data_IF_527989822106
#
_entry.id   IF_527989822106
#
_cell.length_a   1.000
_cell.length_b   1.000
_cell.length_c   1.000
_cell.angle_alpha   90.00
_cell.angle_beta   90.00
_cell.angle_gamma   90.00
#
_symmetry.space_group_name_H-M   'P 1'
#
loop_
_entity.id
_entity.type
_entity.pdbx_description
1 polymer ?
#
# COMPACT_ATOMS: atom_id res chain seq x y z
N UNK A 1 -5.66 23.00 2.50
CA UNK A 1 -5.90 21.76 2.47
C UNK A 1 -5.07 20.85 2.06
N UNK A 2 -4.39 20.02 2.91
CA UNK A 2 -3.60 18.89 2.65
C UNK A 2 -4.19 17.34 3.29
N UNK A 3 -3.32 16.48 2.81
CA UNK A 3 -3.69 14.77 3.03
C UNK A 3 -2.35 14.34 4.03
N UNK A 4 -2.64 13.70 5.04
CA UNK A 4 -1.86 12.81 5.42
C UNK A 4 -1.40 11.63 4.96
N UNK A 5 -0.64 11.43 4.00
CA UNK A 5 -0.34 9.59 3.14
C UNK A 5 -1.32 9.73 2.34
N UNK A 6 -0.45 9.41 0.81
CA UNK A 6 -0.98 9.33 -0.50
C UNK A 6 -1.74 7.51 -0.11
N UNK A 7 -2.65 7.34 -1.21
CA UNK A 7 -3.10 5.97 -1.40
C UNK A 7 -2.81 5.80 -2.37
N UNK A 8 -2.55 4.59 -3.04
CA UNK A 8 -2.33 4.25 -4.59
C UNK A 8 -3.62 4.57 -5.40
N UNK A 9 -3.74 4.64 -6.52
CA UNK A 9 -4.68 4.90 -7.18
C UNK A 9 -6.01 3.69 -7.05
N UNK A 10 -5.59 2.70 -7.00
CA UNK A 10 -6.60 1.13 -7.16
C UNK A 10 -6.66 0.92 -5.13
N UNK A 11 -6.34 2.09 -4.50
CA UNK A 11 -6.47 1.85 -3.08
C UNK A 11 -8.07 2.02 -2.79
N UNK A 12 -8.35 1.95 -1.43
CA UNK A 12 -9.37 2.31 -0.80
C UNK A 12 -9.25 2.58 0.46
N UNK A 13 -10.33 3.37 1.30
CA UNK A 13 -10.11 3.05 2.67
C UNK A 13 -9.64 4.91 3.25
N UNK A 14 -8.99 4.63 4.79
CA UNK A 14 -8.99 5.92 5.33
C UNK A 14 -7.86 6.77 4.70
N UNK A 15 -8.24 8.11 4.50
CA UNK A 15 -7.33 9.17 4.25
C UNK A 15 -7.81 10.53 4.65
N UNK A 16 -6.41 10.45 5.37
CA UNK A 16 -6.57 11.74 6.83
C UNK A 16 -6.47 13.32 5.75
N UNK A 17 -7.62 14.39 5.44
CA UNK A 17 -7.38 15.53 5.54
C UNK A 17 -7.37 16.58 6.38
N UNK A 18 -6.40 17.25 6.20
CA UNK A 18 -6.37 18.37 6.72
C UNK A 18 -6.53 19.93 6.42
N UNK A 19 -7.18 20.63 7.32
CA UNK A 19 -7.65 22.00 6.81
C UNK A 19 -7.17 23.17 7.50
N UNK A 20 -7.05 24.22 7.27
CA UNK A 20 -6.71 25.63 7.72
C UNK A 20 -5.52 25.07 8.94
N UNK A 21 -5.25 25.22 10.06
CA UNK A 21 -4.14 25.34 10.92
C UNK A 21 -3.76 24.58 11.16
N UNK A 22 -4.65 22.40 10.74
CA UNK A 22 -4.06 21.63 10.98
C UNK A 22 -3.69 20.86 9.95
N UNK A 23 -3.06 21.40 8.61
CA UNK A 23 -1.89 21.75 7.44
C UNK A 23 -0.56 21.45 7.90
N UNK A 24 -0.32 22.65 9.51
CA UNK A 24 1.09 22.52 9.84
C UNK A 24 1.62 20.85 10.65
N UNK A 25 0.37 20.15 11.30
CA UNK A 25 0.26 18.65 11.59
C UNK A 25 0.79 18.04 10.85
N UNK A 26 0.37 17.73 9.06
CA UNK A 26 0.30 17.14 8.24
C UNK A 26 1.79 15.69 8.37
N UNK A 27 2.84 16.34 8.29
CA UNK A 27 4.15 15.53 8.84
C UNK A 27 4.02 14.60 10.10
N UNK A 28 4.05 15.13 10.91
CA UNK A 28 3.52 14.29 12.50
C UNK A 28 2.56 12.85 11.83
N UNK A 29 1.46 13.21 11.30
CA UNK A 29 0.03 12.51 11.09
C UNK A 29 0.88 11.63 9.97
N UNK A 30 2.05 11.83 8.73
CA UNK A 30 2.50 11.11 8.11
C UNK A 30 3.58 9.61 8.80
N UNK A 31 4.09 10.58 9.82
CA UNK A 31 4.94 9.55 10.47
C UNK A 31 4.55 8.80 11.11
N UNK A 32 2.83 8.46 11.55
CA UNK A 32 2.35 7.15 12.48
C UNK A 32 1.87 6.11 11.56
N UNK A 33 2.26 5.08 12.40
CA UNK A 33 1.82 3.01 11.67
C UNK A 33 0.93 3.37 10.85
N UNK A 34 0.68 2.68 10.24
CA UNK A 34 -0.81 2.64 9.30
C UNK A 34 -1.14 0.70 9.11
N UNK A 35 -2.51 1.02 8.99
CA UNK A 35 -2.95 -0.79 8.84
C UNK A 35 -3.83 -0.80 7.94
N UNK A 36 -3.34 -2.02 7.30
CA UNK A 36 -4.16 -2.40 5.60
C UNK A 36 -4.74 -3.73 5.92
N UNK A 37 -6.06 -4.42 5.28
CA UNK A 37 -6.49 -5.29 4.58
C UNK A 37 -5.91 -5.15 3.22
N UNK A 38 -5.92 -6.37 2.58
CA UNK A 38 -5.90 -6.66 1.06
C UNK A 38 -5.84 -7.94 0.69
N UNK A 39 -5.20 -8.15 -1.01
CA UNK A 39 -5.08 -9.47 -0.97
C UNK A 39 -4.14 -9.44 -2.00
N UNK A 40 -3.38 -10.36 -2.07
CA UNK A 40 -2.00 -10.70 -2.89
C UNK A 40 -2.96 -11.99 -3.76
N UNK A 41 -2.42 -11.42 -4.79
CA UNK A 41 -3.15 -12.50 -5.94
C UNK A 41 -1.62 -13.49 -6.61
N UNK A 42 -1.48 -14.58 -6.00
CA UNK A 42 -0.55 -15.52 -6.36
C UNK A 42 -0.13 -16.03 -7.66
N UNK A 43 0.67 -16.66 -8.39
CA UNK A 43 0.84 -16.87 -9.49
C UNK A 43 0.97 -16.13 -10.51
N UNK A 44 1.37 -14.89 -10.42
CA UNK A 44 1.83 -13.63 -11.44
C UNK A 44 2.15 -12.87 -10.81
N UNK A 45 3.29 -12.01 -11.74
CA UNK A 45 4.07 -10.64 -11.72
C UNK A 45 3.04 -9.40 -12.57
N UNK A 46 3.07 -7.94 -11.74
CA UNK A 46 2.86 -7.52 -13.23
C UNK A 46 4.15 -5.95 -12.92
N UNK A 47 4.73 -5.24 -13.45
CA UNK A 47 5.50 -4.29 -13.63
C UNK A 47 5.26 -3.26 -12.41
N UNK A 48 3.76 -2.97 -11.80
CA UNK A 48 3.76 -2.14 -10.93
C UNK A 48 3.43 -2.37 -9.63
N UNK A 49 3.49 -4.12 -9.50
CA UNK A 49 2.95 -4.64 -8.33
C UNK A 49 1.90 -5.22 -7.87
N UNK A 50 0.58 -4.35 -9.02
CA UNK A 50 -0.44 -4.25 -8.56
C UNK A 50 -1.34 -4.23 -10.10
N UNK A 51 -2.55 -3.86 -9.87
CA UNK A 51 -3.56 -4.33 -11.05
C UNK A 51 -3.54 -3.10 -12.19
N UNK A 52 -2.71 -1.96 -11.75
CA UNK A 52 -2.10 -0.49 -12.94
C UNK A 52 -1.83 -0.79 -13.99
N UNK A 53 -0.97 -2.48 -14.32
CA UNK A 53 -0.10 -2.56 -15.41
C UNK A 53 -0.92 -4.04 -15.69
N UNK A 54 -0.75 -4.91 -16.79
CA UNK A 54 -1.09 -6.15 -16.91
C UNK A 54 0.19 -6.90 -16.78
N UNK A 55 -0.33 -8.41 -16.69
CA UNK A 55 0.65 -9.76 -15.79
C UNK A 55 1.94 -9.42 -17.17
N UNK A 56 2.76 -9.72 -16.61
CA UNK A 56 4.33 -9.74 -17.30
C UNK A 56 4.68 -11.02 -17.10
N UNK A 57 4.66 -11.97 -16.14
CA UNK A 57 4.95 -13.47 -15.76
C UNK A 57 3.64 -13.78 -15.33
N UNK A 58 4.33 -15.80 -15.49
CA UNK A 58 2.79 -16.58 -14.76
C UNK A 58 4.03 -17.53 -14.22
N UNK A 59 3.27 -18.36 -13.30
CA UNK A 59 4.14 -18.81 -12.39
C UNK A 59 3.55 -20.51 -11.94
N UNK A 60 3.84 -21.90 -11.67
CA UNK A 60 3.11 -22.60 -11.02
C UNK A 60 2.88 -22.05 -9.30
N UNK A 61 1.69 -22.90 -8.78
CA UNK A 61 1.77 -22.62 -7.25
C UNK A 61 0.85 -23.51 -6.76
N UNK A 62 1.10 -25.06 -7.05
CA UNK A 62 0.65 -26.08 -7.03
C UNK A 62 1.54 -26.53 -5.67
N UNK A 63 2.77 -26.21 -5.70
CA UNK A 63 3.36 -26.27 -4.10
C UNK A 63 3.41 -25.32 -3.22
N UNK A 64 2.41 -24.64 -3.65
CA UNK A 64 1.83 -23.77 -2.08
C UNK A 64 1.12 -24.21 -1.31
N UNK A 65 1.38 -24.43 0.08
CA UNK A 65 1.21 -25.20 1.02
C UNK A 65 0.09 -24.20 2.46
N UNK A 66 -0.63 -24.05 3.08
CA UNK A 66 -0.93 -23.41 4.18
C UNK A 66 0.33 -23.16 5.27
N UNK A 67 0.86 -24.04 5.06
CA UNK A 67 2.21 -24.01 6.15
C UNK A 67 3.49 -23.30 5.59
N UNK A 68 3.83 -23.24 4.30
CA UNK A 68 4.73 -22.43 3.39
C UNK A 68 3.98 -20.96 3.55
N UNK A 69 2.51 -20.49 2.99
CA UNK A 69 2.35 -18.97 3.58
C UNK A 69 2.69 -18.58 4.62
N UNK A 70 2.07 -19.27 5.42
CA UNK A 70 2.50 -18.92 7.33
C UNK A 70 3.86 -18.81 7.72
N UNK A 71 5.05 -19.90 7.52
CA UNK A 71 6.02 -19.82 7.18
C UNK A 71 6.87 -18.73 6.48
N UNK A 72 6.84 -18.16 5.38
CA UNK A 72 7.09 -17.07 4.71
C UNK A 72 6.44 -15.73 5.35
N UNK A 73 5.25 -15.67 5.69
CA UNK A 73 4.89 -14.37 6.59
C UNK A 73 5.94 -13.87 7.49
N UNK A 74 6.44 -14.83 8.09
CA UNK A 74 7.11 -14.67 9.70
C UNK A 74 8.45 -14.25 9.24
N UNK A 75 8.62 -14.55 7.73
CA UNK A 75 10.21 -13.80 7.39
C UNK A 75 10.11 -12.61 7.18
N UNK A 76 9.04 -11.62 7.11
CA UNK A 76 8.53 -10.36 7.08
C UNK A 76 8.10 -9.27 8.17
N UNK A 77 8.39 -10.18 9.19
CA UNK A 77 8.09 -9.38 10.46
C UNK A 77 9.30 -9.13 10.81
N UNK A 78 8.92 -7.34 11.99
CA UNK A 78 9.78 -6.73 12.00
C UNK A 78 10.39 -5.75 11.19
N UNK A 79 11.55 -5.56 10.81
CA UNK A 79 12.36 -4.61 10.34
C UNK A 79 13.40 -5.54 9.37
N UNK A 80 12.84 -4.88 7.78
CA UNK A 80 12.91 -5.55 6.53
C UNK A 80 13.36 -4.46 5.62
N UNK A 81 14.36 -4.67 5.01
CA UNK A 81 15.02 -3.65 3.65
C UNK A 81 13.74 -4.08 2.46
N UNK A 82 13.01 -2.79 2.21
CA UNK A 82 12.36 -2.76 0.52
C UNK A 82 12.42 -1.91 -0.33
N UNK A 83 12.73 -2.39 -1.70
CA UNK A 83 13.08 -1.38 -2.67
C UNK A 83 11.75 -1.10 -2.62
N UNK A 84 10.60 0.39 -3.18
CA UNK A 84 9.97 1.13 -3.33
C UNK A 84 9.55 0.50 -5.16
N UNK A 85 8.55 0.43 -5.16
CA UNK A 85 8.20 0.44 -6.56
C UNK A 85 8.86 1.19 -7.32
N UNK A 86 8.91 1.09 -9.14
CA UNK A 86 9.29 2.05 -9.81
C UNK A 86 7.66 3.11 -9.94
N UNK A 87 6.80 2.38 -9.89
CA UNK A 87 5.14 2.66 -10.11
C UNK A 87 5.15 3.81 -8.47
N UNK A 88 5.48 4.43 -8.53
CA UNK A 88 5.64 5.48 -7.42
C UNK A 88 5.84 7.43 -7.29
N UNK A 89 5.36 8.06 -6.18
CA UNK A 89 5.31 9.39 -6.49
C UNK A 89 7.10 9.80 -5.46
N UNK A 90 7.84 8.56 -5.49
CA UNK A 90 9.18 9.63 -4.85
C UNK A 90 9.63 9.97 -5.82
N UNK A 91 10.68 11.12 -5.36
CA UNK A 91 10.89 11.60 -6.32
C UNK A 91 12.81 11.32 -6.46
N UNK A 92 13.01 11.02 -7.55
CA UNK A 92 14.88 10.91 -8.15
C UNK A 92 15.30 12.14 -8.96
N UNK A 93 16.28 12.77 -8.84
CA UNK A 93 16.88 13.64 -9.95
C UNK A 93 16.09 15.22 -9.89
N UNK A 94 14.92 15.00 -9.25
CA UNK A 94 13.52 16.16 -9.57
C UNK A 94 12.80 15.52 -10.42
N UNK A 95 12.52 14.19 -10.69
CA UNK A 95 11.19 13.54 -11.78
C UNK A 95 11.16 13.01 -10.67
N UNK A 96 9.70 12.14 -10.94
CA UNK A 96 8.98 11.15 -9.80
C UNK A 96 9.15 10.01 -10.38
N UNK A 97 9.08 8.72 -9.98
CA UNK A 97 9.73 7.65 -10.37
C UNK A 97 8.95 6.77 -11.49
N UNK A 98 7.34 7.23 -11.22
CA UNK A 98 6.46 6.58 -12.27
C UNK A 98 6.66 7.51 -13.62
N UNK A 99 7.27 8.78 -13.40
CA UNK A 99 7.63 9.17 -15.25
C UNK A 99 9.04 8.44 -15.42
N UNK A 100 9.88 7.98 -14.79
CA UNK A 100 10.63 7.00 -15.40
C UNK A 100 10.05 5.75 -15.79
N UNK A 101 9.30 5.21 -15.14
CA UNK A 101 8.56 4.19 -15.48
C UNK A 101 7.61 3.96 -16.70
N UNK A 102 7.25 5.54 -16.96
CA UNK A 102 6.41 5.23 -18.34
C UNK A 102 7.47 5.54 -19.48
N UNK A 103 8.35 6.19 -19.16
CA UNK A 103 9.74 6.36 -20.34
C UNK A 103 10.57 5.48 -20.50
N UNK A 104 10.27 3.88 -19.73
CA UNK A 104 11.25 2.78 -20.20
C UNK A 104 12.25 2.95 -19.49
N UNK A 105 12.78 4.32 -19.27
CA UNK A 105 14.43 4.37 -18.34
C UNK A 105 14.30 3.19 -16.96
N UNK A 106 15.44 2.41 -17.31
CA UNK A 106 15.97 2.06 -16.13
C UNK A 106 16.48 2.76 -14.76
N UNK A 107 16.15 2.82 -13.88
CA UNK A 107 16.54 3.49 -12.77
C UNK A 107 16.88 3.21 -11.41
N UNK A 108 18.13 2.70 -10.84
CA UNK A 108 18.61 2.61 -9.29
C UNK A 108 17.86 2.97 -8.52
N UNK A 109 17.09 2.44 -7.55
CA UNK A 109 15.82 2.78 -6.54
C UNK A 109 16.69 1.98 -5.24
N UNK A 110 17.47 2.76 -4.83
CA UNK A 110 17.88 2.32 -3.32
C UNK A 110 17.21 1.62 -2.19
N UNK A 111 17.26 0.56 -1.48
CA UNK A 111 16.26 0.17 -0.79
C UNK A 111 16.39 1.12 1.13
N UNK A 112 15.19 1.18 1.44
CA UNK A 112 14.89 1.92 2.57
C UNK A 112 14.59 0.55 3.99
N UNK A 113 14.56 1.25 4.69
CA UNK A 113 14.10 0.16 6.20
C UNK A 113 12.88 0.35 6.10
N UNK A 114 11.74 -0.91 6.57
CA UNK A 114 10.33 -0.60 6.65
C UNK A 114 10.35 -1.33 8.52
N UNK A 115 9.33 -1.27 8.80
CA UNK A 115 8.97 -2.10 9.92
C UNK A 115 7.43 -2.98 9.48
N UNK A 116 7.59 -3.95 10.20
CA UNK A 116 6.18 -5.01 9.93
C UNK A 116 5.72 -5.19 11.35
N UNK A 117 5.46 -5.19 11.81
CA UNK A 117 4.55 -4.79 13.20
C UNK A 117 3.46 -6.38 13.00
N UNK A 118 2.68 -6.18 12.17
CA UNK A 118 1.93 -7.55 11.94
C UNK A 118 1.83 -7.73 10.81
N UNK A 119 1.50 -9.06 10.00
CA UNK A 119 1.28 -9.49 8.89
C UNK A 119 0.67 -10.93 9.17
N UNK A 120 -0.55 -10.88 9.08
CA UNK A 120 -1.49 -12.40 8.83
C UNK A 120 -2.54 -12.36 7.89
N UNK A 121 -1.98 -13.79 7.71
CA UNK A 121 -3.30 -14.27 6.48
C UNK A 121 -4.34 -14.51 7.01
N UNK A 122 -5.45 -13.49 6.72
CA UNK A 122 -6.85 -14.15 7.32
C UNK A 122 -7.97 -15.04 6.31
N UNK A 123 -7.78 -15.17 4.69
CA UNK A 123 -8.19 -16.01 4.22
C UNK A 123 -7.42 -16.59 3.06
N UNK A 124 -7.30 -17.92 3.28
CA UNK A 124 -6.86 -18.71 1.71
C UNK A 124 -7.61 -19.30 1.08
N UNK A 125 -7.77 -18.86 -0.30
CA UNK A 125 -8.39 -19.13 -1.49
C UNK A 125 -7.48 -19.31 -2.54
N UNK A 126 -6.66 -20.32 -2.66
CA UNK A 126 -5.54 -19.65 -3.66
C UNK A 126 -6.12 -19.52 -5.14
N UNK A 127 -5.95 -18.73 -5.93
CA UNK A 127 -4.53 -17.91 -5.63
C UNK A 127 -4.73 -16.51 -4.62
N UNK A 128 -6.11 -16.25 -4.27
CA UNK A 128 -5.75 -15.16 -3.25
C UNK A 128 -5.86 -15.52 -2.07
N UNK A 129 -4.76 -14.48 -1.14
CA UNK A 129 -4.02 -14.57 -0.19
C UNK A 129 -4.95 -13.58 0.71
N UNK A 130 -6.11 -13.13 1.48
CA UNK A 130 -6.73 -12.09 2.23
C UNK A 130 -5.44 -11.71 3.28
N UNK A 131 -5.16 -10.56 3.75
CA UNK A 131 -4.07 -10.23 4.81
C UNK A 131 -4.65 -9.49 5.60
N UNK A 132 -4.62 -8.65 6.68
CA UNK A 132 -3.94 -7.80 7.55
C UNK A 132 -2.38 -7.75 8.03
N UNK A 133 -2.22 -6.46 7.51
CA UNK A 133 -0.74 -6.11 7.56
C UNK A 133 -0.92 -4.64 8.62
N UNK A 134 0.16 -4.58 9.45
CA UNK A 134 0.34 -3.16 9.96
C UNK A 134 1.97 -3.10 10.31
N UNK A 135 2.13 -1.58 9.63
CA UNK A 135 3.32 -1.25 9.31
C UNK A 135 3.85 0.42 9.90
N UNK A 136 5.32 0.21 9.46
CA UNK A 136 5.71 1.83 9.82
C UNK A 136 5.63 2.83 8.44
N UNK A 137 5.08 4.07 8.45
CA UNK A 137 5.61 4.82 7.68
C UNK A 137 6.17 4.54 6.10
N UNK A 138 6.10 4.88 5.22
CA UNK A 138 7.28 4.85 3.92
C UNK A 138 6.94 2.92 3.47
N UNK A 139 5.74 2.26 3.98
CA UNK A 139 6.19 0.86 3.50
C UNK A 139 5.11 0.83 2.65
N UNK A 140 5.31 0.15 1.03
CA UNK A 140 4.94 -0.03 -0.15
C UNK A 140 4.12 -1.61 0.05
N UNK A 141 2.84 -1.58 -0.05
CA UNK A 141 2.10 -3.09 0.49
C UNK A 141 2.63 -3.54 -1.14
N UNK A 142 2.64 -3.13 -2.06
CA UNK A 142 2.33 -3.72 -3.45
C UNK A 142 4.56 -4.02 -3.12
N UNK A 143 5.19 -3.88 -2.99
CA UNK A 143 6.44 -4.00 -2.78
C UNK A 143 6.20 -5.54 -1.84
N UNK A 144 5.80 -5.33 -1.12
CA UNK A 144 5.63 -6.47 -0.08
C UNK A 144 4.62 -7.59 -0.72
N UNK A 145 3.93 -7.63 -1.27
CA UNK A 145 3.41 -8.73 -2.09
C UNK A 145 4.41 -9.35 -3.18
N UNK A 146 5.07 -8.68 -3.81
CA UNK A 146 6.37 -8.47 -5.02
C UNK A 146 7.54 -9.20 -4.19
N UNK A 147 7.45 -9.00 -3.21
CA UNK A 147 8.79 -9.85 -2.29
C UNK A 147 8.29 -11.16 -1.64
N UNK A 148 7.04 -11.11 -1.29
CA UNK A 148 6.63 -12.48 -0.56
C UNK A 148 6.02 -13.62 -1.52
N UNK A 149 5.81 -12.98 -3.20
CA UNK A 149 5.52 -14.05 -4.19
C UNK A 149 7.01 -14.84 -4.59
N UNK A 150 8.04 -13.98 -4.61
CA UNK A 150 9.52 -14.35 -4.97
C UNK A 150 9.88 -15.00 -3.69
N UNK A 151 9.68 -14.98 -2.50
CA UNK A 151 9.92 -15.85 -0.94
C UNK A 151 9.44 -17.12 -1.40
N UNK A 152 7.99 -17.47 -1.62
CA UNK A 152 7.20 -18.79 -2.06
C UNK A 152 7.31 -18.96 -3.05
N UNK A 153 8.73 -18.86 -3.78
CA UNK A 153 9.17 -19.51 -4.92
C UNK A 153 8.14 -19.31 -6.35
N UNK A 154 7.01 -18.26 -5.92
CA UNK A 154 6.19 -17.68 -6.92
C UNK A 154 6.24 -16.36 -7.43
N UNK A 155 5.22 -15.69 -8.33
CA UNK A 155 5.00 -14.73 -8.43
C UNK A 155 3.77 -13.83 -7.47
N UNK A 156 3.67 -13.02 -6.97
CA UNK A 156 2.53 -12.23 -6.69
C UNK A 156 2.33 -11.09 -6.69
N UNK A 157 1.58 -10.74 -7.08
CA UNK A 157 0.76 -8.93 -6.95
C UNK A 157 -0.41 -8.35 -6.00
N UNK A 158 -0.64 -7.15 -5.96
CA UNK A 158 -1.35 -7.03 -5.07
C UNK A 158 -2.74 -6.59 -6.10
N UNK A 159 -3.76 -7.36 -5.48
CA UNK A 159 -5.48 -7.21 -6.50
C UNK A 159 -6.04 -6.45 -5.35
N UNK A 160 -5.75 -6.18 -4.32
CA UNK A 160 -7.06 -4.83 -3.64
C UNK A 160 -6.65 -4.46 -1.87
N UNK A 161 -6.45 -3.59 -1.69
CA UNK A 161 -6.02 -3.34 -0.81
C UNK A 161 -6.93 -1.75 -0.21
N UNK A 162 -7.11 -1.85 0.95
CA UNK A 162 -7.41 -0.82 1.63
C UNK A 162 -6.99 -0.34 3.31
N UNK A 163 -6.83 0.93 3.20
CA UNK A 163 -6.06 0.97 4.83
C UNK A 163 -7.06 1.75 5.49
N UNK A 164 -7.14 0.65 6.90
CA UNK A 164 -7.72 0.72 7.84
C UNK A 164 -7.97 1.32 9.25
N UNK A 165 -6.38 1.43 9.15
CA UNK A 165 -5.85 2.52 9.92
C UNK A 165 -4.61 3.43 9.86
N UNK A 166 -4.89 4.50 10.05
CA UNK A 166 -3.60 5.71 10.24
C UNK A 166 -3.50 6.33 11.28
N UNK A 167 -1.65 5.67 12.03
CA UNK A 167 -1.75 6.47 13.54
C UNK A 167 -3.23 5.93 14.53
N UNK A 168 -3.75 6.91 15.21
CA UNK A 168 -5.04 6.87 16.20
C UNK A 168 -6.09 7.03 15.21
N UNK A 169 -6.26 6.89 13.97
CA UNK A 169 -7.63 6.98 13.18
C UNK A 169 -8.12 6.17 12.63
N UNK A 170 -9.65 5.08 12.78
CA UNK A 170 -9.66 4.61 12.28
C UNK A 170 -10.74 4.48 11.10
N UNK A 171 -11.00 3.69 9.67
CA UNK A 171 -11.61 3.96 8.57
C UNK A 171 -13.31 3.85 9.49
N UNK A 172 -13.37 3.21 10.84
CA UNK A 172 -15.11 2.89 10.89
C UNK A 172 -15.47 4.05 11.54
N UNK A 173 -14.97 5.33 11.65
CA UNK A 173 -14.56 6.43 12.17
C UNK A 173 -14.83 7.95 11.13
N UNK A 174 -14.61 7.13 9.77
CA UNK A 174 -14.36 8.24 8.55
C UNK A 174 -15.88 8.48 8.05
N UNK A 175 -15.72 9.74 7.49
CA UNK A 175 -16.49 10.03 6.78
C UNK A 175 -16.53 9.63 5.36
N UNK A 176 -18.15 8.85 4.77
CA UNK A 176 -18.05 9.09 2.95
C UNK A 176 -17.94 10.02 2.50
N UNK A 177 -17.00 9.99 1.37
CA UNK A 177 -17.47 11.09 0.09
C UNK A 177 -18.68 11.62 0.14
N UNK A 178 -19.79 10.86 -0.43
CA UNK A 178 -20.98 11.10 -0.42
C UNK A 178 -21.74 12.17 0.98
N UNK A 179 -21.28 11.56 1.87
CA UNK A 179 -21.65 11.91 3.46
C UNK A 179 -21.53 13.24 3.51
N UNK A 180 -19.98 13.84 3.33
CA UNK A 180 -19.15 14.71 2.91
C UNK A 180 -19.44 15.80 2.17
N UNK A 181 -19.84 15.06 0.80
CA UNK A 181 -20.48 16.31 -0.17
C UNK A 181 -22.25 16.81 0.69
N UNK A 182 -23.01 15.80 1.11
CA UNK A 182 -24.29 15.96 1.89
C UNK A 182 -24.65 16.80 2.58
N UNK A 183 -23.38 17.31 3.52
CA UNK A 183 -23.26 17.59 4.73
C UNK A 183 -22.74 19.23 4.05
N UNK A 184 -22.16 19.20 3.29
CA UNK A 184 -21.58 20.44 3.44
C UNK A 184 -22.87 21.80 2.34
N UNK A 185 -23.89 21.62 2.23
CA UNK A 185 -25.30 22.07 1.90
C UNK A 185 -25.19 22.86 3.11
N UNK A 186 -24.70 23.02 4.27
CA UNK A 186 -24.49 24.12 5.71
C UNK A 186 -23.17 24.50 5.82
N UNK A 187 -21.89 24.33 5.15
CA UNK A 187 -20.80 24.89 5.66
C UNK A 187 -20.78 26.19 4.55
N UNK A 188 -21.44 27.04 5.19
CA UNK A 188 -20.80 28.67 4.63
C UNK A 188 -19.45 28.71 4.43
N UNK A 189 -18.85 28.21 3.15
CA UNK A 189 -17.48 29.00 3.05
C UNK A 189 -17.53 30.68 2.78
N UNK A 190 -17.58 30.98 3.82
CA UNK A 190 -17.10 32.53 3.73
C UNK A 190 -15.66 32.60 3.06
N UNK A 191 -15.63 33.03 1.91
CA UNK A 191 -14.64 32.98 0.87
C UNK A 191 -14.23 34.51 1.66
N UNK A 192 -13.06 34.64 1.87
CA UNK A 192 -12.04 36.12 2.49
C UNK A 192 -10.77 35.69 1.81
#
# INVERSE_FOLDING_TARGET
>A
VGHAGTLDPLATGLLLICTGKKTKIISTLQDSEKEYTGTFKLGATTPSYDLETEIDKTFNIEHITPELIENTTKQFLGRIQQKPPLFSALKKDGKRLYEYARSGKAIDIAKRNVTIFKFKIIKIELPNLCFLIRCSKGTYIRSLAYDFGKAISSGAHLSALQRTQSGGYELKDAYTMESVLNNNSHINIKSK
#
